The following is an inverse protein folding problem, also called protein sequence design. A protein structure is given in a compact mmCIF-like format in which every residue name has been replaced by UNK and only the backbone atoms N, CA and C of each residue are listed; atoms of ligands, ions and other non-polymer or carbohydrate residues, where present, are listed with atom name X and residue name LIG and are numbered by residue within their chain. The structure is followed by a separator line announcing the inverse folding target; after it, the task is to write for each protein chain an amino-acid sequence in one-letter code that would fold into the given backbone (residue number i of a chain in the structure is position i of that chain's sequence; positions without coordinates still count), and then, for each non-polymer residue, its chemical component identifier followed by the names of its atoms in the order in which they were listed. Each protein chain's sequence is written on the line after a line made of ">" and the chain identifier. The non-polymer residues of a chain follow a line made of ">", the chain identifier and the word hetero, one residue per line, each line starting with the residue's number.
data_IF_072270858669
#
_entry.id   IF_072270858669
#
_cell.length_a   1.000
_cell.length_b   1.000
_cell.length_c   1.000
_cell.angle_alpha   90.00
_cell.angle_beta   90.00
_cell.angle_gamma   90.00
#
_symmetry.space_group_name_H-M   'P 1'
#
loop_
_entity.id
_entity.type
_entity.pdbx_description
1 polymer ?
#
# COMPACT_ATOMS: atom_id res chain seq x y z
N UNK A 1 -3.21 16.63 12.65
CA UNK A 1 -3.00 14.58 12.09
C UNK A 1 -4.21 14.59 11.08
N UNK A 2 -5.67 14.72 11.56
CA UNK A 2 -7.12 13.93 11.16
C UNK A 2 -7.63 14.86 9.87
N UNK A 3 -7.26 15.78 9.37
CA UNK A 3 -7.34 16.72 8.44
C UNK A 3 -6.17 16.39 7.11
N UNK A 4 -5.34 16.26 7.07
CA UNK A 4 -4.17 15.93 6.06
C UNK A 4 -4.70 14.35 5.71
N UNK A 5 -5.15 13.56 6.69
CA UNK A 5 -5.28 12.14 6.23
C UNK A 5 -6.48 12.07 6.03
N UNK A 6 -7.15 12.61 6.11
CA UNK A 6 -8.80 12.50 5.82
C UNK A 6 -8.20 13.08 3.94
N UNK A 7 -8.01 14.23 3.82
CA UNK A 7 -7.66 15.10 2.28
C UNK A 7 -6.78 14.12 1.31
N UNK A 8 -5.52 13.45 2.48
CA UNK A 8 -5.32 12.27 1.26
C UNK A 8 -5.93 10.91 1.13
N UNK A 9 -7.19 10.51 1.66
CA UNK A 9 -7.97 9.62 0.88
C UNK A 9 -8.71 10.38 -0.04
N UNK A 10 -9.08 11.11 0.41
CA UNK A 10 -10.04 11.94 -0.54
C UNK A 10 -9.48 12.34 -1.79
N UNK A 11 -8.08 12.40 -1.84
CA UNK A 11 -7.33 12.89 -3.38
C UNK A 11 -6.81 11.05 -3.97
N UNK A 12 -7.06 10.14 -3.24
CA UNK A 12 -6.61 8.70 -3.84
C UNK A 12 -7.83 8.67 -4.38
N UNK A 13 -9.37 8.77 -3.82
CA UNK A 13 -10.88 8.44 -4.58
C UNK A 13 -10.70 9.62 -6.06
N UNK A 14 -9.76 10.43 -6.50
CA UNK A 14 -9.96 11.52 -7.17
C UNK A 14 -9.60 11.05 -8.76
N UNK A 15 -9.73 11.44 -9.46
CA UNK A 15 -8.72 11.35 -10.75
C UNK A 15 -7.78 12.84 -10.98
N UNK A 16 -7.61 13.92 -9.86
CA UNK A 16 -7.27 14.80 -10.35
C UNK A 16 -5.07 14.99 -9.43
N UNK A 17 -4.78 14.72 -9.88
CA UNK A 17 -3.27 14.73 -9.77
C UNK A 17 -2.40 15.73 -9.29
N UNK A 18 -2.85 16.96 -9.90
CA UNK A 18 -2.14 18.52 -9.20
C UNK A 18 -2.65 18.92 -7.70
N UNK A 19 -3.81 18.17 -7.20
CA UNK A 19 -3.66 18.50 -5.73
C UNK A 19 -2.80 17.32 -4.98
N UNK A 20 -2.64 16.64 -5.58
CA UNK A 20 -0.82 15.61 -4.99
C UNK A 20 0.08 16.79 -4.88
N UNK A 21 0.20 17.50 -5.17
CA UNK A 21 1.47 18.73 -4.76
C UNK A 21 1.54 19.33 -4.22
N UNK A 22 -0.09 20.08 -3.96
CA UNK A 22 0.01 21.11 -2.85
C UNK A 22 -0.02 20.48 -1.29
N UNK A 23 -0.66 19.04 -1.68
CA UNK A 23 -1.09 18.16 -0.41
C UNK A 23 0.29 17.82 0.27
N UNK A 24 1.35 17.72 -0.32
CA UNK A 24 2.83 17.39 -0.11
C UNK A 24 3.32 18.60 0.40
N UNK A 25 3.39 19.92 0.05
CA UNK A 25 3.77 20.93 0.21
C UNK A 25 3.28 21.47 1.61
N UNK A 26 1.98 21.19 2.01
CA UNK A 26 1.13 20.99 3.10
C UNK A 26 1.69 20.21 4.39
N UNK A 27 2.00 18.95 3.69
CA UNK A 27 2.39 17.72 4.60
C UNK A 27 3.75 18.00 4.87
N UNK A 28 4.81 18.54 4.31
CA UNK A 28 6.12 18.90 4.46
C UNK A 28 6.49 19.77 6.12
N UNK A 29 5.47 20.43 6.43
CA UNK A 29 5.87 21.33 7.84
C UNK A 29 4.62 20.50 8.46
N UNK A 30 4.70 19.35 8.58
CA UNK A 30 3.27 18.62 9.18
C UNK A 30 3.79 17.49 10.25
N UNK A 31 3.01 17.59 10.96
CA UNK A 31 3.52 15.91 12.03
C UNK A 31 3.30 14.41 10.74
N UNK A 32 2.89 14.53 9.89
CA UNK A 32 3.16 13.71 8.72
C UNK A 32 3.99 13.62 7.98
N UNK A 33 5.40 14.96 7.92
CA UNK A 33 6.34 15.21 6.68
C UNK A 33 7.27 14.11 6.18
N UNK A 34 7.08 12.92 7.52
CA UNK A 34 8.06 11.74 7.07
C UNK A 34 7.20 10.69 6.08
N UNK A 35 6.02 11.02 6.32
CA UNK A 35 5.37 9.86 4.94
C UNK A 35 5.27 10.57 4.05
N UNK A 36 4.71 11.95 4.05
CA UNK A 36 4.83 13.21 2.43
C UNK A 36 5.96 12.61 2.02
N UNK A 37 7.61 12.93 2.78
CA UNK A 37 8.75 12.22 2.06
C UNK A 37 9.10 10.94 1.34
N UNK A 38 7.94 10.06 2.10
CA UNK A 38 7.93 8.66 1.28
C UNK A 38 7.15 8.47 0.13
N UNK A 39 5.92 9.38 0.22
CA UNK A 39 5.09 9.71 -1.15
C UNK A 39 5.83 10.41 -2.47
N UNK A 40 6.21 11.29 -1.51
CA UNK A 40 7.42 12.37 -2.72
C UNK A 40 8.69 11.18 -3.33
N UNK A 41 8.82 9.98 -2.77
CA UNK A 41 9.95 9.28 -3.24
C UNK A 41 8.98 7.99 -4.63
N UNK A 42 8.23 8.19 -4.40
CA UNK A 42 7.38 7.24 -4.80
C UNK A 42 6.29 7.69 -5.87
N UNK A 43 6.48 9.13 -6.21
CA UNK A 43 5.73 9.83 -6.90
C UNK A 43 4.70 9.77 -7.97
N UNK A 44 5.75 8.59 -8.63
CA UNK A 44 4.96 8.03 -10.09
C UNK A 44 4.32 6.86 -9.99
N UNK A 45 4.35 6.63 -8.85
CA UNK A 45 3.62 5.32 -8.56
C UNK A 45 1.90 5.68 -7.81
N UNK A 46 2.19 6.90 -6.98
CA UNK A 46 0.98 7.65 -6.24
C UNK A 46 0.24 8.07 -7.15
N UNK A 47 0.98 8.97 -8.07
CA UNK A 47 0.10 8.94 -9.86
C UNK A 47 -0.50 8.48 -10.83
N UNK A 48 0.70 7.08 -10.57
CA UNK A 48 -0.67 5.71 -11.11
C UNK A 48 -1.51 5.55 -10.14
N UNK A 49 -1.60 5.26 -9.03
CA UNK A 49 -2.46 4.65 -8.63
C UNK A 49 -4.08 5.78 -8.40
N UNK A 50 -3.88 6.97 -8.59
CA UNK A 50 -4.51 7.74 -8.42
C UNK A 50 -5.80 8.02 -10.21
N UNK A 51 -4.91 7.68 -11.06
CA UNK A 51 -5.12 8.26 -12.76
C UNK A 51 -5.65 7.33 -13.62
N UNK A 52 -5.08 5.81 -12.77
CA UNK A 52 -5.57 4.07 -13.05
C UNK A 52 -6.13 3.64 -12.27
N UNK A 53 -6.93 2.55 -13.11
CA UNK A 53 -8.23 1.87 -12.33
C UNK A 53 -7.80 0.73 -11.68
N UNK A 54 -6.18 0.34 -11.68
CA UNK A 54 -5.39 -0.96 -11.45
C UNK A 54 -5.03 -0.78 -10.10
N UNK A 55 -5.35 -1.48 -9.06
CA UNK A 55 -5.01 -1.66 -7.85
C UNK A 55 -4.04 -2.73 -7.94
N UNK A 56 -3.06 -2.87 -6.77
CA UNK A 56 -2.33 -4.30 -6.04
C UNK A 56 -3.17 -4.80 -4.87
N UNK A 57 -4.20 -4.26 -4.71
CA UNK A 57 -4.99 -5.14 -3.62
C UNK A 57 -5.35 -6.44 -3.73
N UNK A 58 -5.93 -6.96 -4.48
CA UNK A 58 -6.05 -8.38 -4.80
C UNK A 58 -4.40 -9.01 -4.96
N UNK A 59 -3.45 -9.00 -5.81
CA UNK A 59 -1.95 -9.46 -5.06
C UNK A 59 -1.44 -9.35 -3.50
N UNK A 60 -1.92 -8.23 -3.17
CA UNK A 60 -1.67 -7.87 -1.30
C UNK A 60 -2.22 -8.92 -0.60
N UNK A 61 -3.73 -9.50 -1.05
CA UNK A 61 -4.37 -10.29 -0.40
C UNK A 61 -3.57 -11.67 -0.36
N UNK A 62 -3.62 -12.53 -1.62
CA UNK A 62 -2.39 -13.26 -2.03
C UNK A 62 -1.20 -13.25 -1.44
N UNK A 63 -0.95 -12.15 -1.03
CA UNK A 63 0.69 -12.47 -0.76
C UNK A 63 0.66 -12.65 1.07
N UNK A 64 -0.77 -11.64 1.63
CA UNK A 64 -0.73 -11.72 3.18
C UNK A 64 -1.57 -12.83 3.21
N UNK A 65 -2.49 -13.52 2.84
CA UNK A 65 -2.56 -15.65 2.63
C UNK A 65 -1.38 -16.05 2.26
N UNK A 66 -0.22 -16.48 2.08
CA UNK A 66 1.06 -17.14 2.10
C UNK A 66 1.51 -16.65 2.73
N UNK A 67 1.68 -15.42 3.46
CA UNK A 67 2.46 -15.06 4.94
C UNK A 67 1.58 -15.39 5.90
N UNK A 68 0.35 -15.59 6.05
CA UNK A 68 -0.25 -16.28 6.68
C UNK A 68 -0.07 -17.72 7.07
N UNK A 69 -0.23 -18.35 6.06
CA UNK A 69 -0.31 -20.04 5.92
C UNK A 69 1.37 -20.27 6.40
N UNK A 70 2.55 -19.27 6.13
CA UNK A 70 4.04 -19.82 6.59
C UNK A 70 4.04 -19.30 7.82
N UNK A 71 3.24 -18.09 8.59
CA UNK A 71 3.58 -17.77 10.42
C UNK A 71 2.95 -19.20 10.98
N UNK A 72 1.70 -19.49 10.37
CA UNK A 72 1.23 -20.55 11.48
C UNK A 72 2.33 -21.63 11.90
N UNK A 73 2.95 -21.79 10.83
CA UNK A 73 4.38 -23.01 11.19
C UNK A 73 5.40 -22.80 11.97
N UNK A 74 5.29 -21.48 12.22
CA UNK A 74 6.87 -20.35 12.75
C UNK A 74 7.83 -21.13 12.59
N UNK A 75 8.07 -20.88 11.36
CA UNK A 75 9.18 -21.77 10.58
C UNK A 75 9.59 -22.86 10.44
N UNK A 76 8.39 -23.74 10.79
CA UNK A 76 9.27 -25.16 10.34
C UNK A 76 8.59 -25.55 9.43
N UNK A 77 8.33 -24.98 8.62
CA UNK A 77 7.79 -25.84 7.04
C UNK A 77 9.05 -25.21 6.22
N UNK A 78 9.65 -26.50 5.54
CA UNK A 78 10.32 -26.20 3.82
C UNK A 78 9.74 -25.51 2.73
N UNK A 79 10.55 -25.48 1.91
CA UNK A 79 9.42 -24.49 0.74
C UNK A 79 8.55 -25.72 0.17
N UNK A 80 9.06 -27.30 0.68
CA UNK A 80 7.92 -28.00 -0.22
C UNK A 80 7.01 -28.33 0.53
N UNK A 81 6.78 -28.57 2.06
CA UNK A 81 5.64 -28.23 2.41
C UNK A 81 5.12 -26.83 2.31
N UNK A 82 5.51 -25.77 2.66
CA UNK A 82 5.00 -24.34 2.14
C UNK A 82 4.18 -24.54 1.21
N UNK A 83 4.65 -24.87 0.12
CA UNK A 83 4.03 -25.13 -1.56
C UNK A 83 2.50 -26.14 -1.29
N UNK A 84 3.04 -27.27 -0.98
CA UNK A 84 1.46 -27.79 -0.89
C UNK A 84 0.59 -27.38 0.34
N UNK A 85 0.60 -26.78 1.42
CA UNK A 85 -0.17 -26.01 1.93
C UNK A 85 -0.91 -24.93 1.57
N UNK A 86 0.04 -24.40 0.63
CA UNK A 86 -0.65 -23.30 -0.13
C UNK A 86 -1.28 -23.82 -0.91
N UNK A 87 -1.03 -24.53 -1.90
CA UNK A 87 -1.66 -25.15 -2.59
C UNK A 87 -3.37 -25.90 -2.39
N UNK A 88 -3.21 -26.84 -1.04
CA UNK A 88 -4.17 -26.91 -0.52
C UNK A 88 -5.30 -26.35 0.50
N UNK A 89 -4.61 -25.42 0.56
CA UNK A 89 -5.73 -24.46 1.02
C UNK A 89 -6.09 -23.03 -0.08
N UNK A 90 -6.36 -23.43 -1.21
CA UNK A 90 -7.21 -23.00 -2.37
C UNK A 90 -8.37 -23.10 -2.38
#
# INVERSE_FOLDING_TARGET
>A
MAGLAAEFIALLDGNDVTRLDRWLEQAADSEVASFAAGIARDIDAVKGAITTRWTTSPVEGQINRVKAIKRQMYGRADYQLLRQRVLLAA
#
